data_IF_196877271803
#
_entry.id   IF_196877271803
#
_cell.length_a   1.000
_cell.length_b   1.000
_cell.length_c   1.000
_cell.angle_alpha   90.00
_cell.angle_beta   90.00
_cell.angle_gamma   90.00
#
_symmetry.space_group_name_H-M   'P 1'
#
loop_
_entity.id
_entity.type
_entity.pdbx_description
1 polymer ?
#
# COMPACT_ATOMS: atom_id res chain seq x y z
N UNK A 1 -5.46 9.98 23.45
CA UNK A 1 -4.76 9.62 21.95
C UNK A 1 -5.81 10.68 21.06
N UNK A 2 -7.00 10.23 20.77
CA UNK A 2 -8.00 10.86 19.93
C UNK A 2 -7.55 12.30 19.61
N UNK A 3 -7.66 13.18 20.99
CA UNK A 3 -7.05 14.53 21.40
C UNK A 3 -6.20 14.76 20.17
N UNK A 4 -5.00 14.34 20.67
CA UNK A 4 -3.49 14.46 20.07
C UNK A 4 -3.20 14.39 18.48
N UNK A 5 -4.35 12.99 18.06
CA UNK A 5 -4.66 12.76 16.02
C UNK A 5 -5.36 14.28 15.86
N UNK A 6 -6.16 14.58 16.82
CA UNK A 6 -7.26 15.85 15.88
C UNK A 6 -6.25 17.13 15.70
N UNK A 7 -5.53 17.32 17.18
CA UNK A 7 -4.25 18.41 17.02
C UNK A 7 -3.23 18.10 16.28
N UNK A 8 -3.06 17.31 15.25
CA UNK A 8 -2.30 17.37 14.51
C UNK A 8 -2.52 17.16 12.70
N UNK A 9 -3.80 16.46 13.04
CA UNK A 9 -4.45 16.54 11.98
C UNK A 9 -5.38 17.96 11.67
N UNK A 10 -5.22 18.74 12.45
CA UNK A 10 -6.09 20.45 12.10
C UNK A 10 -4.47 21.14 12.12
N UNK A 11 -3.34 20.99 12.75
CA UNK A 11 -2.61 21.63 12.22
C UNK A 11 -1.78 21.62 10.99
N UNK A 12 -1.40 19.87 10.43
CA UNK A 12 -1.21 20.07 9.60
C UNK A 12 -2.01 20.28 8.28
N UNK A 13 -3.26 20.38 8.36
CA UNK A 13 -4.38 20.70 7.78
C UNK A 13 -4.33 22.53 7.11
N UNK A 14 -4.33 23.42 8.80
CA UNK A 14 -3.69 24.70 8.49
C UNK A 14 -2.43 25.38 7.89
N UNK A 15 -1.65 24.29 8.13
CA UNK A 15 -0.78 24.52 6.98
C UNK A 15 -0.45 24.10 5.54
N UNK A 16 -0.93 22.81 5.27
CA UNK A 16 -0.61 21.80 4.22
C UNK A 16 -1.76 22.89 3.20
N UNK A 17 -3.12 22.92 3.67
CA UNK A 17 -4.37 23.13 3.17
C UNK A 17 -4.23 24.59 2.00
N UNK A 18 -3.29 25.32 2.90
CA UNK A 18 -3.43 27.11 1.99
C UNK A 18 -2.35 27.00 1.21
N UNK A 19 -1.19 26.49 1.67
CA UNK A 19 -0.36 26.82 0.71
C UNK A 19 -0.36 25.74 -0.53
N UNK A 20 -1.00 24.92 -0.50
CA UNK A 20 -1.26 24.32 -1.61
C UNK A 20 -2.57 24.89 -2.34
N UNK A 21 -3.46 25.25 -1.56
CA UNK A 21 -4.68 25.70 -2.45
C UNK A 21 -4.01 27.24 -2.97
N UNK A 22 -3.40 28.12 -2.62
CA UNK A 22 -2.82 29.21 -3.24
C UNK A 22 -1.61 28.54 -4.12
N UNK A 23 -0.94 28.01 -4.85
CA UNK A 23 -0.21 27.13 -5.95
C UNK A 23 -1.20 26.62 -6.54
N UNK A 24 -2.45 26.26 -6.41
CA UNK A 24 -3.59 25.65 -7.45
C UNK A 24 -4.35 26.66 -7.82
N UNK A 25 -4.76 27.36 -7.21
CA UNK A 25 -5.15 29.17 -7.93
C UNK A 25 -4.11 29.70 -8.70
N UNK A 26 -2.85 29.89 -8.27
CA UNK A 26 -2.17 30.84 -9.14
C UNK A 26 -0.68 29.83 -10.17
N UNK A 27 -1.16 28.49 -10.23
CA UNK A 27 0.04 27.39 -11.41
C UNK A 27 -0.77 26.57 -11.74
N UNK A 28 -2.40 26.16 -10.96
CA UNK A 28 -3.09 24.78 -11.49
C UNK A 28 -2.96 24.12 -10.75
N UNK A 29 -3.76 22.94 -11.33
CA UNK A 29 -4.53 21.78 -10.19
C UNK A 29 -2.82 20.86 -10.29
N UNK A 30 -2.21 20.62 -11.71
CA UNK A 30 -1.18 20.05 -11.48
C UNK A 30 0.21 20.32 -10.26
N UNK A 31 0.07 21.03 -10.40
CA UNK A 31 1.27 22.29 -9.68
C UNK A 31 0.77 22.16 -7.72
N UNK A 32 -0.67 22.50 -7.73
CA UNK A 32 -1.42 21.97 -6.53
C UNK A 32 -0.94 20.63 -5.78
N UNK A 33 -1.57 19.81 -6.60
CA UNK A 33 -1.03 18.29 -6.32
C UNK A 33 0.25 18.32 -6.08
N UNK A 34 1.39 18.69 -6.73
CA UNK A 34 2.28 18.09 -6.30
C UNK A 34 2.93 19.12 -5.01
N UNK A 35 2.31 20.60 -4.83
CA UNK A 35 2.69 21.11 -3.77
C UNK A 35 1.98 20.26 -1.91
N UNK A 36 0.56 19.74 -2.76
CA UNK A 36 -0.27 18.72 -1.37
C UNK A 36 1.09 17.17 -1.15
N UNK A 37 1.54 16.27 -2.48
CA UNK A 37 2.34 15.76 -1.92
C UNK A 37 3.63 15.88 -0.82
N UNK A 38 4.00 16.99 -1.63
CA UNK A 38 5.33 17.38 -0.57
C UNK A 38 5.14 17.57 0.65
N UNK A 39 4.56 18.63 0.85
CA UNK A 39 3.82 19.14 1.92
C UNK A 39 3.44 18.02 2.79
N UNK A 40 2.40 17.15 2.74
CA UNK A 40 1.53 16.53 3.41
C UNK A 40 2.38 15.51 4.19
N UNK A 41 4.02 15.25 3.42
CA UNK A 41 5.12 14.14 3.95
C UNK A 41 6.16 15.02 4.87
N UNK A 42 6.32 16.54 4.82
CA UNK A 42 7.44 17.20 5.30
C UNK A 42 7.06 17.49 6.18
N UNK A 43 5.54 18.65 6.31
CA UNK A 43 5.01 19.13 7.52
C UNK A 43 5.00 18.47 8.69
N UNK A 44 4.36 16.85 9.25
CA UNK A 44 4.66 16.58 9.91
C UNK A 44 6.12 15.90 10.42
N UNK A 45 6.65 16.06 9.62
CA UNK A 45 8.52 15.72 10.03
C UNK A 45 9.06 16.61 10.64
N UNK A 46 8.76 17.59 9.97
CA UNK A 46 9.31 19.10 10.32
C UNK A 46 8.73 19.49 11.99
N UNK A 47 7.44 19.28 11.74
CA UNK A 47 6.94 19.83 13.04
C UNK A 47 7.72 18.97 14.23
N UNK A 48 8.00 17.52 14.33
CA UNK A 48 7.97 16.68 15.04
C UNK A 48 9.51 17.02 15.85
N UNK A 49 10.47 18.19 14.99
CA UNK A 49 11.92 18.29 15.06
C UNK A 49 11.36 19.75 16.10
N UNK A 50 10.57 20.00 16.23
CA UNK A 50 10.56 21.86 16.95
C UNK A 50 10.28 21.51 18.52
N UNK A 51 11.53 21.46 19.30
CA UNK A 51 11.38 21.12 20.80
C UNK A 51 10.11 22.13 21.55
N UNK A 52 9.89 23.39 21.15
CA UNK A 52 8.71 24.24 21.42
C UNK A 52 7.72 23.45 21.43
N UNK A 53 7.57 22.64 20.11
CA UNK A 53 6.12 21.85 19.80
C UNK A 53 5.77 20.55 20.59
N UNK A 54 7.04 19.86 21.23
CA UNK A 54 7.35 18.91 21.70
C UNK A 54 6.49 18.85 22.96
N UNK A 55 6.11 19.95 23.61
CA UNK A 55 5.73 20.11 25.52
C UNK A 55 3.87 20.04 24.88
N UNK A 56 3.25 20.37 23.87
CA UNK A 56 2.17 20.96 23.47
C UNK A 56 1.32 19.62 22.40
N UNK A 57 2.36 18.42 21.69
CA UNK A 57 2.17 17.74 20.96
C UNK A 57 2.85 16.69 21.03
N UNK A 58 2.24 15.23 21.07
CA UNK A 58 2.46 13.98 21.25
C UNK A 58 2.51 13.56 20.11
N UNK A 59 2.94 12.80 19.54
CA UNK A 59 2.90 12.30 18.16
C UNK A 59 2.44 10.62 18.27
N UNK A 60 1.30 10.92 17.80
CA UNK A 60 0.69 9.28 17.80
C UNK A 60 0.90 7.78 17.16
N UNK A 61 1.87 8.54 16.40
CA UNK A 61 2.20 7.83 15.16
C UNK A 61 3.59 7.29 15.30
N UNK A 62 4.48 6.54 14.22
CA UNK A 62 5.71 6.12 14.41
C UNK A 62 6.33 7.09 12.84
N UNK A 63 7.15 7.26 12.32
CA UNK A 63 7.76 8.14 11.54
C UNK A 63 7.78 7.00 10.24
N UNK A 64 7.98 6.23 10.19
CA UNK A 64 8.13 5.36 9.23
C UNK A 64 6.57 4.90 8.63
N UNK A 65 5.82 4.82 9.42
CA UNK A 65 4.49 4.38 9.07
C UNK A 65 3.98 5.41 8.97
N UNK A 66 3.84 6.30 9.20
CA UNK A 66 3.34 8.29 8.57
C UNK A 66 4.10 7.83 6.82
N UNK A 67 4.92 7.63 6.96
CA UNK A 67 5.73 7.76 5.26
C UNK A 67 5.12 6.48 4.43
N UNK A 68 4.90 5.17 5.00
CA UNK A 68 4.08 4.20 4.30
C UNK A 68 2.54 4.66 4.44
N UNK A 69 1.92 5.22 5.05
CA UNK A 69 0.66 5.86 5.36
C UNK A 69 0.21 6.83 4.03
N UNK A 70 0.99 7.86 3.47
CA UNK A 70 1.37 8.63 3.05
C UNK A 70 1.89 7.94 1.50
N UNK A 71 2.56 7.34 1.24
CA UNK A 71 2.55 6.87 -0.20
C UNK A 71 1.09 5.69 -0.36
N UNK A 72 0.65 4.85 0.74
CA UNK A 72 -0.95 3.90 0.76
C UNK A 72 -1.97 5.02 0.18
N UNK A 73 -1.89 6.47 0.76
CA UNK A 73 -3.16 6.75 0.74
C UNK A 73 -3.08 7.98 -0.79
N UNK A 74 -1.34 8.41 -1.11
CA UNK A 74 -1.23 8.79 -2.43
C UNK A 74 -1.75 8.06 -3.42
N UNK A 75 -1.28 6.84 -3.50
CA UNK A 75 -2.04 5.42 -4.32
C UNK A 75 -3.22 5.85 -4.58
N UNK A 76 -3.62 5.68 -3.54
CA UNK A 76 -5.82 5.53 -3.43
C UNK A 76 -6.21 6.97 -4.15
N UNK A 77 -5.63 8.17 -4.09
CA UNK A 77 -6.09 9.46 -4.15
C UNK A 77 -5.55 9.84 -5.20
N UNK A 78 -4.52 9.30 -6.31
CA UNK A 78 -4.06 10.15 -6.99
C UNK A 78 -3.25 9.19 -7.72
N UNK A 79 -2.81 7.89 -7.83
CA UNK A 79 -2.18 7.27 -8.58
C UNK A 79 -3.47 6.09 -8.96
N UNK A 80 -3.88 6.41 -9.66
CA UNK A 80 -4.73 5.34 -10.42
C UNK A 80 -5.83 6.23 -10.81
N UNK A 81 -6.75 5.52 -11.67
CA UNK A 81 -8.38 5.42 -12.35
C UNK A 81 -9.19 5.74 -11.15
N UNK A 82 -8.69 5.16 -10.11
CA UNK A 82 -9.45 4.70 -9.03
C UNK A 82 -10.44 5.50 -8.19
N UNK A 83 -11.86 4.93 -7.59
CA UNK A 83 -12.75 5.39 -6.65
C UNK A 83 -13.36 6.22 -7.10
N UNK A 84 -12.99 7.83 -7.41
CA UNK A 84 -13.40 8.74 -7.16
C UNK A 84 -12.85 9.54 -8.47
N UNK A 85 -13.74 9.31 -9.58
CA UNK A 85 -13.04 9.89 -11.00
C UNK A 85 -13.45 11.60 -10.81
N UNK A 86 -12.59 11.88 -10.46
CA UNK A 86 -12.41 13.16 -9.84
C UNK A 86 -12.45 14.62 -11.12
N UNK A 87 -13.03 14.42 -11.83
CA UNK A 87 -13.19 15.14 -13.39
C UNK A 87 -14.35 15.92 -12.28
N UNK A 88 -14.33 17.17 -12.00
CA UNK A 88 -15.07 17.93 -11.14
C UNK A 88 -15.15 18.44 -12.63
N UNK A 89 -16.50 18.08 -13.03
CA UNK A 89 -17.20 18.87 -14.48
C UNK A 89 -18.13 20.53 -14.03
N UNK A 90 -17.16 21.33 -13.35
CA UNK A 90 -17.73 22.30 -12.98
C UNK A 90 -17.49 23.84 -14.28
N UNK A 91 -17.97 24.14 -14.66
CA UNK A 91 -17.63 25.91 -15.33
C UNK A 91 -17.15 26.72 -14.57
N UNK A 92 -17.30 26.35 -13.42
CA UNK A 92 -16.90 27.40 -12.05
C UNK A 92 -15.82 26.85 -11.75
N UNK A 93 -14.56 28.30 -11.14
CA UNK A 93 -13.16 27.54 -10.68
C UNK A 93 -13.92 27.52 -8.98
N UNK A 94 -14.93 28.30 -8.73
CA UNK A 94 -15.56 28.12 -7.16
C UNK A 94 -15.11 26.50 -6.52
N UNK A 95 -16.22 25.69 -7.24
CA UNK A 95 -16.47 24.63 -7.00
C UNK A 95 -15.47 23.35 -7.34
N UNK A 96 -14.16 23.84 -8.31
CA UNK A 96 -13.03 23.00 -8.60
C UNK A 96 -12.24 23.25 -7.01
N UNK A 97 -11.84 24.70 -6.94
CA UNK A 97 -11.04 24.65 -5.58
C UNK A 97 -12.07 24.32 -4.23
N UNK A 98 -13.10 24.24 -4.08
CA UNK A 98 -14.19 23.30 -2.85
C UNK A 98 -13.75 21.97 -3.01
N UNK A 99 -13.77 21.27 -3.99
CA UNK A 99 -13.67 19.84 -4.50
C UNK A 99 -12.14 19.26 -3.66
N UNK A 100 -11.36 20.46 -4.33
CA UNK A 100 -9.99 20.05 -4.06
C UNK A 100 -9.52 20.18 -2.47
N UNK A 101 -10.26 21.18 -1.72
CA UNK A 101 -10.27 21.20 -0.61
C UNK A 101 -10.56 20.22 0.21
N UNK A 102 -11.96 19.89 -0.73
CA UNK A 102 -12.63 18.63 0.58
C UNK A 102 -11.44 17.67 0.20
N UNK A 103 -11.21 16.93 -0.85
CA UNK A 103 -10.17 16.08 -1.21
C UNK A 103 -8.85 16.03 -0.18
N UNK A 104 -8.18 17.37 -0.78
CA UNK A 104 -7.22 17.27 0.26
C UNK A 104 -7.14 17.07 1.81
N UNK A 105 -8.18 17.48 1.86
CA UNK A 105 -8.88 17.53 3.51
C UNK A 105 -9.28 16.05 3.88
N UNK A 106 -9.74 15.39 3.09
CA UNK A 106 -10.34 13.72 3.63
C UNK A 106 -8.58 13.07 3.46
N UNK A 107 -8.17 13.51 2.42
CA UNK A 107 -6.97 12.40 2.14
C UNK A 107 -6.04 13.09 3.29
N UNK A 108 -5.27 13.75 3.86
CA UNK A 108 -5.29 14.08 5.13
C UNK A 108 -5.60 13.36 6.40
N UNK A 109 -6.85 13.86 6.71
CA UNK A 109 -7.45 13.07 7.18
C UNK A 109 -7.13 11.11 7.14
N UNK A 110 -7.18 10.84 6.19
CA UNK A 110 -7.07 9.37 5.61
C UNK A 110 -5.37 9.09 6.20
N UNK A 111 -4.31 9.70 5.86
CA UNK A 111 -3.40 9.59 5.87
C UNK A 111 -3.13 9.36 7.96
N UNK A 112 -3.75 10.66 8.26
CA UNK A 112 -3.54 10.37 10.37
C UNK A 112 -4.17 8.89 10.66
N UNK A 113 -5.28 8.87 9.95
CA UNK A 113 -6.28 7.39 10.29
C UNK A 113 -5.26 6.34 10.02
N UNK A 114 -4.61 6.09 9.08
CA UNK A 114 -3.94 4.90 8.54
C UNK A 114 -2.42 4.80 9.38
N UNK A 115 -2.06 6.43 9.58
CA UNK A 115 -0.80 6.26 10.34
C UNK A 115 -0.79 5.65 11.87
N UNK A 116 -2.28 5.82 12.23
CA UNK A 116 -2.45 5.67 13.93
C UNK A 116 -2.79 4.25 14.07
N UNK A 117 -3.59 3.80 12.76
CA UNK A 117 -3.90 1.98 13.17
C UNK A 117 -2.58 1.23 12.74
N UNK A 118 -1.83 1.64 11.96
CA UNK A 118 -0.72 1.18 11.26
C UNK A 118 0.54 1.07 12.51
N UNK A 119 0.53 2.13 13.67
CA UNK A 119 1.09 2.11 14.75
C UNK A 119 0.30 1.39 15.77
N UNK A 120 -0.61 1.22 15.77
CA UNK A 120 -1.34 0.25 16.79
C UNK A 120 -1.16 -1.22 16.74
N UNK A 121 -1.28 -1.25 15.04
CA UNK A 121 -1.29 -3.00 14.52
C UNK A 121 0.25 -3.11 14.66
N UNK A 122 1.21 -2.31 14.95
CA UNK A 122 2.70 -2.60 15.17
C UNK A 122 3.06 -2.86 16.58
N UNK A 123 2.09 -2.17 17.64
CA UNK A 123 2.31 -2.46 18.81
C UNK A 123 1.09 -3.21 19.15
N UNK A 124 0.65 -4.33 18.32
CA UNK A 124 -0.68 -5.63 19.12
C UNK A 124 0.20 -6.24 19.89
N UNK A 125 0.04 -7.36 20.45
CA UNK A 125 0.17 -8.40 21.34
C UNK A 125 0.38 -9.83 20.48
N UNK A 126 1.93 -10.21 19.99
CA UNK A 126 2.24 -11.29 19.12
C UNK A 126 2.25 -12.31 19.61
N UNK A 127 1.05 -13.15 18.85
CA UNK A 127 0.42 -14.44 19.66
C UNK A 127 1.52 -15.59 18.81
N UNK A 128 1.66 -15.36 17.66
CA UNK A 128 1.63 -16.75 16.68
C UNK A 128 3.05 -16.35 16.03
N UNK A 129 4.40 -16.42 16.03
CA UNK A 129 5.65 -16.37 15.19
C UNK A 129 4.86 -16.38 13.21
N UNK A 130 4.09 -17.80 12.68
CA UNK A 130 3.99 -17.48 11.90
C UNK A 130 2.92 -17.00 11.16
N UNK A 131 1.86 -16.37 11.83
CA UNK A 131 0.68 -15.71 11.61
C UNK A 131 1.43 -13.98 11.51
N UNK A 132 2.12 -13.36 12.37
CA UNK A 132 2.40 -12.45 12.81
C UNK A 132 2.94 -12.05 11.73
N UNK A 133 4.25 -12.90 11.50
CA UNK A 133 5.26 -12.70 10.22
C UNK A 133 4.61 -12.29 8.94
N UNK A 134 3.96 -13.32 8.64
CA UNK A 134 3.09 -13.29 7.33
C UNK A 134 2.10 -11.79 7.31
N UNK A 135 1.39 -11.47 8.35
CA UNK A 135 0.34 -10.84 8.99
C UNK A 135 1.28 -9.46 8.82
N UNK A 136 2.35 -9.32 9.01
CA UNK A 136 3.33 -7.95 9.07
C UNK A 136 3.44 -7.96 7.82
N UNK A 137 3.83 -9.00 6.68
CA UNK A 137 4.35 -8.76 5.58
C UNK A 137 3.48 -8.22 4.54
N UNK A 138 2.17 -9.02 4.93
CA UNK A 138 0.98 -8.66 4.32
C UNK A 138 0.73 -7.30 4.41
N UNK A 139 0.57 -6.48 5.65
CA UNK A 139 0.43 -5.20 6.06
C UNK A 139 1.26 -4.05 5.20
N UNK A 140 2.61 -4.67 4.62
CA UNK A 140 3.56 -3.59 4.30
C UNK A 140 3.64 -4.07 2.80
N UNK A 141 2.85 -4.98 2.03
CA UNK A 141 3.63 -5.04 1.12
C UNK A 141 2.00 -5.30 0.12
N UNK A 142 1.48 -5.78 0.78
CA UNK A 142 -0.08 -5.98 -0.63
C UNK A 142 -0.61 -4.37 -0.78
N UNK A 143 -1.08 -3.74 0.79
CA UNK A 143 -2.12 -2.69 0.31
C UNK A 143 -1.63 -1.76 -1.30
N UNK A 144 -0.58 -1.19 -1.29
CA UNK A 144 -0.12 -0.24 -2.12
C UNK A 144 0.02 -1.05 -3.36
N UNK A 145 0.66 -2.30 -3.95
CA UNK A 145 0.51 -2.73 -5.36
C UNK A 145 -0.98 -3.48 -5.26
N UNK A 146 -1.48 -3.77 -4.51
CA UNK A 146 -3.00 -3.92 -5.12
C UNK A 146 -3.88 -3.12 -5.15
N UNK A 147 -3.57 -2.21 -5.13
CA UNK A 147 -4.76 -0.47 -5.40
C UNK A 147 -3.94 -0.25 -6.85
N UNK A 148 -2.64 -0.32 -7.35
CA UNK A 148 -2.26 -0.06 -8.97
C UNK A 148 -2.84 -1.33 -9.76
N UNK A 149 -2.68 -2.62 -8.71
CA UNK A 149 -3.09 -3.61 -10.35
C UNK A 149 -4.74 -3.64 -9.98
N UNK A 150 -5.22 -3.15 -9.00
CA UNK A 150 -7.10 -3.23 -8.92
C UNK A 150 -7.03 -1.73 -9.88
N UNK A 151 -6.49 -1.18 -10.17
CA UNK A 151 -6.82 -0.47 -11.08
C UNK A 151 -6.81 -0.11 -12.96
N UNK A 152 -5.52 -1.51 -13.01
CA UNK A 152 -5.74 -1.74 -14.13
C UNK A 152 -7.13 -3.05 -14.13
N UNK A 153 -7.27 -3.50 -13.43
CA UNK A 153 -8.31 -4.79 -13.39
C UNK A 153 -9.58 -4.23 -13.56
N UNK A 154 -9.51 -2.99 -12.72
CA UNK A 154 -11.04 -2.62 -12.66
C UNK A 154 -11.61 -1.89 -14.22
N UNK A 155 -11.31 -1.65 -14.94
CA UNK A 155 -11.39 -1.00 -15.61
C UNK A 155 -12.64 -1.31 -16.55
N UNK A 156 -13.81 -0.78 -16.52
CA UNK A 156 -14.85 -0.85 -17.22
C UNK A 156 -15.29 -0.49 -18.63
N UNK A 157 -14.66 -1.68 -19.57
CA UNK A 157 -14.68 -1.51 -20.89
C UNK A 157 -15.73 -2.35 -21.76
N UNK A 158 -16.98 -1.75 -21.90
CA UNK A 158 -17.74 -2.21 -22.54
C UNK A 158 -18.06 -2.38 -23.90
N UNK A 159 -17.08 -1.83 -24.22
CA UNK A 159 -17.35 -1.85 -25.97
C UNK A 159 -16.36 -2.67 -26.41
N UNK A 160 -16.54 -4.14 -27.17
CA UNK A 160 -15.50 -4.83 -27.32
C UNK A 160 -14.50 -4.67 -28.19
N UNK A 161 -15.00 -3.09 -29.11
CA UNK A 161 -13.81 -3.02 -30.68
C UNK A 161 -12.95 -1.75 -29.87
N UNK A 162 -12.92 -0.63 -28.56
CA UNK A 162 -12.70 -0.12 -27.54
C UNK A 162 -11.42 -1.04 -26.88
N UNK A 163 -12.17 -2.21 -26.30
CA UNK A 163 -11.31 -3.00 -25.54
C UNK A 163 -10.21 -3.99 -26.30
N UNK A 164 -10.10 -3.90 -27.24
CA UNK A 164 -9.03 -4.92 -27.89
C UNK A 164 -8.30 -3.55 -28.95
N UNK A 165 -8.58 -2.53 -28.45
CA UNK A 165 -8.03 -1.43 -29.14
C UNK A 165 -6.84 -0.59 -27.79
N UNK A 166 -7.69 -1.03 -26.38
CA UNK A 166 -6.99 -0.70 -25.03
C UNK A 166 -6.04 -1.93 -24.80
N UNK A 167 -6.26 -3.09 -25.32
CA UNK A 167 -5.95 -4.37 -24.31
C UNK A 167 -4.28 -4.58 -24.36
N UNK A 168 -3.65 -4.09 -25.72
CA UNK A 168 -2.67 -4.61 -25.48
C UNK A 168 -1.63 -3.14 -24.29
N UNK A 169 -1.88 -2.08 -24.55
CA UNK A 169 -1.58 -1.01 -23.26
C UNK A 169 -1.89 -1.44 -21.75
N UNK A 170 -3.22 -2.00 -21.74
CA UNK A 170 -3.62 -2.21 -20.58
C UNK A 170 -2.90 -3.53 -19.87
N UNK A 171 -2.71 -4.47 -21.25
CA UNK A 171 -1.42 -5.78 -20.36
C UNK A 171 -0.38 -5.04 -20.17
N UNK A 172 0.41 -4.76 -20.79
CA UNK A 172 1.55 -3.75 -20.91
C UNK A 172 1.61 -2.77 -19.10
N UNK A 173 0.83 -2.49 -19.33
CA UNK A 173 0.87 -1.34 -17.86
C UNK A 173 0.39 -2.79 -16.86
N UNK A 174 -0.08 -3.67 -16.90
CA UNK A 174 -0.30 -4.68 -15.45
C UNK A 174 0.80 -5.38 -15.68
N UNK A 175 1.22 -5.31 -16.20
CA UNK A 175 2.81 -6.79 -16.79
C UNK A 175 3.65 -5.63 -15.81
N UNK A 176 3.69 -4.29 -16.28
CA UNK A 176 4.82 -3.22 -15.34
C UNK A 176 4.33 -3.13 -13.82
N UNK A 177 3.32 -3.30 -13.63
CA UNK A 177 2.67 -3.05 -11.46
C UNK A 177 3.13 -4.55 -11.11
N UNK A 178 2.82 -5.85 -11.94
CA UNK A 178 3.23 -6.90 -11.40
C UNK A 178 4.67 -7.05 -11.45
N UNK A 179 5.50 -6.31 -11.81
CA UNK A 179 7.07 -6.20 -11.49
C UNK A 179 7.01 -5.33 -10.87
N UNK A 180 6.72 -4.06 -10.03
CA UNK A 180 6.61 -3.64 -8.73
C UNK A 180 6.25 -4.15 -7.90
N UNK A 181 5.19 -5.07 -7.79
CA UNK A 181 4.50 -5.71 -6.83
C UNK A 181 5.57 -7.08 -6.23
N UNK A 182 6.49 -6.95 -7.50
CA UNK A 182 7.00 -8.25 -6.97
C UNK A 182 8.62 -7.69 -6.48
N UNK A 183 8.78 -6.35 -7.08
CA UNK A 183 10.21 -6.06 -6.19
C UNK A 183 9.64 -5.57 -4.87
N UNK A 184 8.44 -4.91 -4.42
CA UNK A 184 8.11 -4.66 -3.52
C UNK A 184 8.15 -5.74 -2.41
N UNK A 185 7.32 -6.24 -3.00
CA UNK A 185 6.82 -7.40 -1.81
C UNK A 185 8.37 -8.00 -1.66
N UNK A 186 9.49 -7.90 -2.40
CA UNK A 186 10.82 -8.91 -2.49
C UNK A 186 11.58 -7.88 -1.38
N UNK A 187 11.45 -6.49 -1.47
CA UNK A 187 11.81 -5.23 -0.53
C UNK A 187 11.21 -5.42 0.89
N UNK A 188 10.13 -5.77 1.06
CA UNK A 188 9.20 -6.19 2.55
C UNK A 188 9.77 -7.70 2.78
N UNK A 189 9.83 -8.81 2.09
CA UNK A 189 10.21 -9.64 2.69
C UNK A 189 11.87 -9.70 3.39
N UNK A 190 13.05 -9.32 2.47
CA UNK A 190 14.02 -8.76 3.26
C UNK A 190 14.22 -8.36 3.96
N UNK A 191 13.87 -6.74 4.42
CA UNK A 191 14.26 -5.67 5.21
C UNK A 191 13.27 -6.28 6.35
N UNK A 192 12.33 -6.94 6.33
CA UNK A 192 11.15 -7.30 7.50
C UNK A 192 12.19 -8.47 8.70
N UNK A 193 12.45 -9.28 7.64
CA UNK A 193 13.13 -10.33 7.78
C UNK A 193 14.51 -10.01 8.28
N UNK A 194 15.22 -9.38 7.86
CA UNK A 194 16.26 -8.81 8.15
C UNK A 194 16.80 -9.21 9.58
N UNK A 195 18.60 -9.48 9.28
CA UNK A 195 19.00 -10.12 10.58
C UNK A 195 19.25 -9.15 11.55
N UNK A 196 18.42 -9.33 13.03
CA UNK A 196 18.53 -7.97 14.06
C UNK A 196 20.09 -8.59 14.91
N UNK A 197 20.27 -7.26 15.78
CA UNK A 197 21.56 -7.48 16.31
C UNK A 197 21.29 -9.00 17.23
N UNK A 198 22.47 -9.81 17.24
CA UNK A 198 22.41 -11.27 17.84
C UNK A 198 21.36 -12.28 17.71
N UNK A 199 20.80 -12.02 16.45
CA UNK A 199 20.47 -13.22 15.68
C UNK A 199 21.35 -14.28 14.59
N UNK A 200 21.63 -15.34 14.30
CA UNK A 200 22.36 -15.75 13.43
C UNK A 200 22.75 -15.72 11.78
N UNK A 201 22.89 -14.59 11.47
CA UNK A 201 22.94 -14.15 10.60
C UNK A 201 22.44 -14.98 8.79
N UNK A 202 23.41 -15.48 8.88
CA UNK A 202 23.24 -17.21 8.02
C UNK A 202 22.21 -17.73 7.51
N UNK A 203 21.64 -18.27 9.08
CA UNK A 203 19.75 -18.74 9.15
C UNK A 203 18.81 -17.71 8.76
N UNK A 204 19.13 -16.64 9.41
CA UNK A 204 18.04 -15.83 8.43
C UNK A 204 18.09 -15.31 7.41
N UNK A 205 19.68 -15.38 6.82
CA UNK A 205 19.44 -15.51 5.33
C UNK A 205 18.74 -16.55 4.94
N UNK A 206 18.87 -17.99 4.70
CA UNK A 206 17.94 -18.79 4.65
C UNK A 206 16.98 -18.94 4.52
N UNK A 207 16.26 -18.36 5.46
CA UNK A 207 15.03 -18.12 5.65
C UNK A 207 14.10 -16.97 4.83
N UNK A 208 15.12 -15.99 4.64
CA UNK A 208 14.29 -14.72 3.40
C UNK A 208 14.84 -15.77 2.06
N UNK A 209 15.66 -16.17 1.71
CA UNK A 209 15.96 -17.10 0.61
C UNK A 209 14.91 -17.77 0.42
N UNK A 210 14.41 -18.76 1.30
CA UNK A 210 12.96 -19.77 1.01
C UNK A 210 12.41 -18.79 0.98
N UNK A 211 11.63 -18.07 1.96
CA UNK A 211 10.39 -17.30 1.73
C UNK A 211 10.09 -16.84 0.32
N UNK A 212 11.39 -16.06 -0.28
CA UNK A 212 11.55 -15.56 -1.66
C UNK A 212 11.17 -16.21 -2.48
N UNK A 213 11.83 -17.39 -2.46
CA UNK A 213 11.74 -18.04 -3.27
C UNK A 213 10.72 -19.47 -3.85
N UNK A 214 9.70 -19.53 -2.19
CA UNK A 214 8.60 -20.42 -2.26
C UNK A 214 7.32 -19.38 -2.77
N UNK A 215 7.94 -18.42 -2.56
CA UNK A 215 6.41 -16.76 -2.68
C UNK A 215 6.73 -16.89 -4.65
N UNK A 216 7.81 -16.67 -5.06
CA UNK A 216 8.28 -16.45 -6.20
C UNK A 216 7.53 -17.84 -6.97
N UNK A 217 8.11 -18.56 -7.08
CA UNK A 217 7.67 -20.14 -7.18
C UNK A 217 6.01 -20.44 -7.40
N UNK A 218 5.16 -19.74 -6.13
CA UNK A 218 4.12 -20.11 -6.41
C UNK A 218 3.54 -18.92 -7.19
N UNK A 219 4.02 -17.93 -7.01
CA UNK A 219 2.84 -16.22 -8.50
C UNK A 219 3.45 -16.96 -9.35
N UNK A 220 4.66 -16.96 -9.72
CA UNK A 220 5.09 -17.34 -11.02
C UNK A 220 4.68 -18.83 -11.79
N UNK A 221 3.80 -19.75 -10.66
CA UNK A 221 3.41 -20.84 -11.39
C UNK A 221 1.83 -20.48 -11.51
N UNK A 222 1.59 -19.69 -10.34
CA UNK A 222 -0.34 -18.74 -10.69
C UNK A 222 -0.49 -18.12 -12.11
N UNK A 223 1.37 -17.31 -12.41
CA UNK A 223 0.94 -16.48 -13.34
C UNK A 223 1.20 -17.03 -14.55
N UNK A 224 2.34 -17.71 -15.16
CA UNK A 224 2.80 -18.78 -16.11
C UNK A 224 2.57 -20.21 -16.39
N UNK A 225 2.32 -20.80 -15.22
CA UNK A 225 2.13 -22.36 -14.94
C UNK A 225 0.69 -22.73 -15.22
N UNK A 226 0.19 -24.31 -15.71
CA UNK A 226 -0.86 -24.64 -16.13
C UNK A 226 -1.64 -24.63 -14.75
N UNK A 227 -3.17 -24.38 -14.98
CA UNK A 227 -4.27 -24.31 -13.90
C UNK A 227 -5.24 -25.32 -14.39
N UNK A 228 -5.41 -25.91 -13.21
CA UNK A 228 -7.07 -26.30 -13.85
C UNK A 228 -8.24 -25.77 -14.07
N UNK A 229 -9.12 -26.24 -14.53
CA UNK A 229 -10.53 -25.63 -15.45
C UNK A 229 -11.22 -24.76 -14.14
N UNK A 230 -11.35 -26.01 -13.45
CA UNK A 230 -12.35 -25.45 -12.11
C UNK A 230 -11.35 -24.31 -11.22
N UNK A 231 -10.56 -23.87 -11.29
CA UNK A 231 -9.25 -22.43 -10.72
C UNK A 231 -10.24 -21.61 -11.56
N UNK A 232 -9.94 -21.87 -13.13
CA UNK A 232 -9.87 -20.55 -14.06
C UNK A 232 -11.30 -20.36 -13.66
N UNK A 233 -12.46 -21.13 -13.59
CA UNK A 233 -13.88 -20.69 -13.34
C UNK A 233 -13.96 -19.85 -12.08
N UNK A 234 -13.24 -20.64 -11.26
CA UNK A 234 -13.58 -19.63 -9.92
C UNK A 234 -13.02 -18.08 -9.79
N UNK A 235 -11.76 -18.52 -10.31
CA UNK A 235 -10.65 -16.80 -10.81
C UNK A 235 -11.94 -16.21 -11.20
N UNK A 236 -12.72 -15.94 -12.49
CA UNK A 236 -13.68 -15.42 -13.10
C UNK A 236 -14.81 -14.78 -12.31
N UNK A 237 -15.14 -15.98 -11.63
CA UNK A 237 -16.16 -15.57 -10.48
C UNK A 237 -15.28 -14.82 -8.99
N UNK A 238 -14.28 -14.85 -8.33
CA UNK A 238 -13.80 -14.54 -7.85
C UNK A 238 -13.13 -13.00 -8.12
N UNK A 239 -12.55 -13.06 -9.45
CA UNK A 239 -11.57 -11.59 -10.01
C UNK A 239 -12.24 -11.23 -11.22
N UNK A 240 -13.66 -10.85 -11.12
CA UNK A 240 -14.18 -10.06 -12.66
C UNK A 240 -13.69 -8.78 -13.35
N UNK A 241 -12.45 -9.29 -14.06
CA UNK A 241 -11.25 -8.69 -14.31
C UNK A 241 -12.10 -7.93 -15.63
N UNK A 242 -12.07 -6.52 -15.63
CA UNK A 242 -12.54 -5.52 -16.75
C UNK A 242 -14.12 -5.28 -16.82
N UNK A 243 -14.80 -5.14 -15.30
CA UNK A 243 -16.21 -5.21 -15.56
C UNK A 243 -15.95 -4.29 -14.64
N UNK A 244 -15.86 -3.47 -14.01
CA UNK A 244 -16.05 -2.04 -13.01
C UNK A 244 -16.17 -2.47 -11.71
N UNK A 245 -16.00 -4.13 -10.88
CA UNK A 245 -16.33 -4.87 -10.04
C UNK A 245 -15.05 -4.61 -8.97
N UNK A 246 -15.46 -3.91 -8.34
CA UNK A 246 -14.32 -3.73 -6.58
C UNK A 246 -13.52 -4.98 -5.82
N UNK A 247 -14.47 -6.39 -6.43
CA UNK A 247 -13.66 -7.66 -6.09
C UNK A 247 -12.18 -7.87 -6.41
N UNK A 248 -11.51 -7.16 -7.79
CA UNK A 248 -10.56 -6.80 -8.34
C UNK A 248 -9.44 -6.37 -7.82
N UNK A 249 -9.62 -5.71 -6.35
CA UNK A 249 -9.08 -5.03 -4.90
C UNK A 249 -8.79 -5.86 -3.57
N UNK A 250 -9.69 -7.17 -3.86
CA UNK A 250 -9.63 -7.81 -2.71
C UNK A 250 -9.26 -9.30 -3.07
N UNK A 251 -9.98 -9.75 -4.07
CA UNK A 251 -9.32 -11.11 -4.28
C UNK A 251 -7.97 -11.41 -4.58
N UNK A 252 -7.13 -10.43 -5.70
CA UNK A 252 -5.75 -10.70 -5.20
C UNK A 252 -5.10 -10.84 -4.01
N UNK A 253 -5.53 -9.67 -3.05
CA UNK A 253 -5.19 -9.34 -1.86
C UNK A 253 -5.13 -10.65 -1.12
N UNK A 254 -6.15 -11.54 -0.74
CA UNK A 254 -6.45 -12.80 -0.28
C UNK A 254 -6.16 -13.48 -0.74
N UNK A 255 -5.70 -13.80 -2.15
CA UNK A 255 -5.19 -14.96 -2.59
C UNK A 255 -3.25 -14.77 -2.10
N UNK A 256 -3.02 -13.69 -2.31
CA UNK A 256 -1.08 -13.36 -1.93
C UNK A 256 -1.62 -13.25 -0.54
N UNK A 257 -2.35 -13.14 0.21
CA UNK A 257 -2.06 -13.30 1.85
C UNK A 257 -1.90 -14.49 2.31
N UNK A 258 -2.71 -15.52 1.32
CA UNK A 258 -1.94 -16.87 1.60
C UNK A 258 -0.98 -17.34 1.21
N UNK A 259 -0.77 -16.80 -0.02
CA UNK A 259 0.46 -17.35 -0.43
C UNK A 259 1.98 -16.89 0.20
N UNK A 260 1.60 -15.79 1.05
CA UNK A 260 3.04 -15.35 1.74
C UNK A 260 2.67 -15.81 3.33
N UNK A 261 1.70 -16.01 3.96
CA UNK A 261 1.56 -17.56 4.62
C UNK A 261 1.96 -18.65 4.64
N UNK A 262 1.98 -19.29 3.40
CA UNK A 262 2.42 -20.39 3.15
C UNK A 262 4.21 -20.15 3.02
N UNK A 263 4.41 -19.33 2.42
CA UNK A 263 6.06 -18.98 2.09
C UNK A 263 6.53 -18.19 3.35
N UNK A 264 6.29 -17.86 4.53
CA UNK A 264 6.60 -17.37 6.02
C UNK A 264 6.73 -18.70 6.54
N UNK A 265 5.35 -19.97 6.75
CA UNK A 265 5.26 -20.85 7.40
C UNK A 265 6.99 -22.10 6.84
N UNK A 266 6.86 -21.94 5.34
CA UNK A 266 8.54 -22.89 5.01
C UNK A 266 9.28 -22.75 5.08
N UNK A 267 9.66 -21.51 5.08
CA UNK A 267 10.80 -20.07 6.00
C UNK A 267 11.08 -19.94 7.58
N UNK A 268 10.33 -20.77 8.03
CA UNK A 268 9.89 -20.46 9.95
C UNK A 268 10.08 -22.41 9.74
N UNK A 269 9.81 -23.02 8.87
CA UNK A 269 9.98 -24.80 9.15
C UNK A 269 11.37 -24.52 9.07
N UNK A 270 11.97 -24.58 8.00
CA UNK A 270 13.22 -24.45 7.66
C UNK A 270 14.56 -23.98 9.02
N UNK A 271 13.95 -22.83 9.10
CA UNK A 271 14.98 -22.60 10.42
C UNK A 271 14.78 -22.85 11.62
N UNK A 272 14.11 -23.67 12.34
CA UNK A 272 13.43 -24.25 13.43
C UNK A 272 13.92 -26.10 13.27
N UNK A 273 14.04 -25.96 12.13
CA UNK A 273 14.98 -27.81 11.42
C UNK A 273 16.29 -27.67 11.59
N UNK A 274 17.07 -26.20 11.14
CA UNK A 274 18.61 -26.43 11.53
C UNK A 274 18.72 -26.42 12.88
N UNK A 275 18.49 -25.21 13.69
CA UNK A 275 18.57 -25.42 14.71
C UNK A 275 18.23 -26.30 15.70
N UNK A 276 17.58 -27.01 15.55
CA UNK A 276 17.09 -28.45 16.35
C UNK A 276 18.42 -29.49 15.82
N UNK A 277 18.69 -29.06 14.73
CA UNK A 277 19.85 -30.34 14.02
C UNK A 277 21.47 -29.27 14.97
N UNK A 278 20.99 -28.45 15.00
CA UNK A 278 22.57 -27.61 15.87
C UNK A 278 22.54 -27.73 17.35
N UNK A 279 21.47 -28.04 17.70
CA UNK A 279 21.26 -28.60 19.05
C UNK A 279 21.69 -29.82 19.69
N UNK A 280 21.75 -30.93 18.28
CA UNK A 280 22.02 -32.27 18.85
C UNK A 280 23.82 -32.22 18.35
#
# INVERSE_FOLDING_TARGET
MIKNVLRMFVLNLAIVLPVTMIILALQGVSLGMVAFLVLSFLTPMVLRRQDKLQQFLTYPWRNSLYAYSWIWCLTFFFLGDSVIPYAIASGSMGMIMLGWIVVFTVCLLAMTIVAVILTLFADRPRFNRWFDDSLDMAVYSLPVPMLLLGDVLFLNVPDPILAAQLSPQVFTFLQLWLYGFVIWTMGVIAIYLHPRMGQKQGLRLARIMVTALVWLAINGHLMYGWKPDFFMELLYFLMPVFQGNWLVYITPGLLEFIVLGMSVGLGILLEDFILKRQAK
#
